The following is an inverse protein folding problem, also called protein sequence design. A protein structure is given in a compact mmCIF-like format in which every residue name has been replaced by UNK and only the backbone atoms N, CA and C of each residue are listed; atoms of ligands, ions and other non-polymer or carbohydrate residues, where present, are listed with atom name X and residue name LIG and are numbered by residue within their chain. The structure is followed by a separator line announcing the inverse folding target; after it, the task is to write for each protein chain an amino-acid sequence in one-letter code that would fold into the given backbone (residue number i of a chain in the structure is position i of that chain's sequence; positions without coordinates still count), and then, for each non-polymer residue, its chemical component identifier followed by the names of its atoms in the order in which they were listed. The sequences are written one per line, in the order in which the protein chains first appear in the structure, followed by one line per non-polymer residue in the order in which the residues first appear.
data_IF_641458178858
#
_entry.id   IF_641458178858
#
_cell.length_a   1.000
_cell.length_b   1.000
_cell.length_c   1.000
_cell.angle_alpha   90.00
_cell.angle_beta   90.00
_cell.angle_gamma   90.00
#
_symmetry.space_group_name_H-M   'P 1'
#
loop_
_entity.id
_entity.type
_entity.pdbx_description
1 polymer ?
#
# COMPACT_ATOMS: atom_id res chain seq x y z
N UNK A 1 -7.09 -14.66 -4.05
CA UNK A 1 -5.30 -14.00 -4.06
C UNK A 1 -5.12 -12.79 -3.99
N UNK A 2 -4.38 -12.25 -3.33
CA UNK A 2 -4.06 -11.75 -2.73
C UNK A 2 -3.72 -10.30 -3.32
N UNK A 3 -4.31 -9.14 -3.76
CA UNK A 3 -4.13 -7.91 -3.94
C UNK A 3 -2.79 -7.67 -4.08
N UNK A 4 -1.59 -6.95 -5.13
CA UNK A 4 -1.16 -6.60 -4.81
C UNK A 4 -1.18 -4.67 -4.27
N UNK A 5 0.06 -4.12 -3.84
CA UNK A 5 -0.15 -2.89 -3.12
C UNK A 5 -0.55 -2.00 -4.36
N UNK A 6 -0.02 -2.08 -5.37
CA UNK A 6 -0.21 -1.54 -6.48
C UNK A 6 -2.23 -1.32 -6.44
N UNK A 7 -2.71 -2.47 -6.33
CA UNK A 7 -4.11 -2.49 -6.59
C UNK A 7 -4.84 -2.49 -5.63
N UNK A 8 -4.23 -2.37 -4.08
CA UNK A 8 -4.84 -1.75 -3.18
C UNK A 8 -4.97 -0.07 -2.97
N UNK A 9 -3.67 0.27 -3.57
CA UNK A 9 -3.17 1.79 -3.51
C UNK A 9 -4.66 2.19 -4.70
N UNK A 10 -4.82 1.87 -5.76
CA UNK A 10 -5.52 1.74 -6.67
C UNK A 10 -7.45 1.85 -6.48
N UNK A 11 -7.70 0.76 -5.59
CA UNK A 11 -8.69 1.08 -4.46
C UNK A 11 -8.94 1.57 -3.91
N UNK A 12 -8.18 2.32 -3.04
CA UNK A 12 -8.03 3.28 -1.97
C UNK A 12 -8.61 4.43 -2.45
N UNK A 13 -7.78 5.21 -3.46
CA UNK A 13 -7.65 6.21 -4.46
C UNK A 13 -9.63 6.44 -5.16
N UNK A 14 -9.95 4.92 -5.45
CA UNK A 14 -11.45 5.16 -5.97
C UNK A 14 -12.29 4.99 -4.72
N UNK A 15 -11.63 5.02 -3.46
CA UNK A 15 -12.50 4.99 -2.52
C UNK A 15 -12.84 6.19 -1.88
N UNK A 16 -11.59 7.01 -1.71
CA UNK A 16 -11.52 8.47 -1.55
C UNK A 16 -12.14 9.29 -2.33
N UNK A 17 -12.26 9.15 -3.77
CA UNK A 17 -12.72 9.95 -4.53
C UNK A 17 -14.33 9.89 -4.82
N UNK A 18 -14.81 8.90 -4.11
CA UNK A 18 -16.34 8.18 -3.94
C UNK A 18 -16.86 8.92 -2.67
N UNK A 19 -15.99 9.76 -1.98
CA UNK A 19 -16.38 10.20 -0.75
C UNK A 19 -16.09 9.01 0.62
N UNK A 20 -15.77 7.99 0.54
CA UNK A 20 -15.46 6.84 1.12
C UNK A 20 -14.46 6.81 1.57
N UNK A 21 -14.07 7.54 2.90
CA UNK A 21 -12.98 8.00 3.33
C UNK A 21 -12.48 6.55 4.21
N UNK A 22 -13.54 5.96 4.97
CA UNK A 22 -13.08 4.82 5.89
C UNK A 22 -12.16 3.94 5.12
N UNK A 23 -12.75 3.57 4.22
CA UNK A 23 -12.59 2.41 3.25
C UNK A 23 -11.58 3.05 2.51
N UNK A 24 -10.78 3.72 2.01
CA UNK A 24 -10.08 4.41 1.49
C UNK A 24 -9.02 4.09 2.45
N UNK A 25 -9.09 4.74 4.02
CA UNK A 25 -8.31 4.52 5.02
C UNK A 25 -7.44 3.16 5.13
N UNK A 26 -8.37 2.05 5.09
CA UNK A 26 -8.31 0.63 4.88
C UNK A 26 -7.69 0.20 3.81
N UNK A 27 -7.85 0.65 2.76
CA UNK A 27 -7.12 0.12 1.92
C UNK A 27 -5.65 0.35 2.04
N UNK A 28 -5.36 1.71 2.32
CA UNK A 28 -3.99 2.53 1.92
C UNK A 28 -3.21 1.68 3.18
N UNK A 29 -3.87 1.69 4.34
CA UNK A 29 -3.08 0.77 5.24
C UNK A 29 -2.69 -0.58 4.67
N UNK A 30 -3.75 -1.38 4.47
CA UNK A 30 -3.44 -2.79 3.71
C UNK A 30 -2.27 -2.57 2.57
N UNK A 31 -2.16 -1.48 2.26
CA UNK A 31 -0.93 -1.57 1.01
C UNK A 31 -0.01 -1.10 0.96
N UNK A 32 0.36 -0.04 2.06
CA UNK A 32 1.72 -0.31 3.14
C UNK A 32 1.74 -1.64 3.88
N UNK A 33 0.96 -2.36 4.41
CA UNK A 33 1.34 -3.49 5.06
C UNK A 33 1.96 -4.24 4.02
N UNK A 34 1.45 -4.43 2.89
CA UNK A 34 1.75 -5.79 1.15
C UNK A 34 2.59 -5.10 0.79
N UNK A 35 3.01 -4.01 1.00
CA UNK A 35 4.30 -3.31 0.47
C UNK A 35 5.42 -3.71 1.45
N UNK A 36 5.24 -3.56 2.65
CA UNK A 36 6.44 -3.97 3.87
C UNK A 36 6.71 -5.62 3.72
N UNK A 37 5.99 -6.28 3.13
CA UNK A 37 6.16 -7.38 3.21
C UNK A 37 6.73 -8.05 2.17
N UNK A 38 6.85 -7.39 0.83
CA UNK A 38 7.75 -7.97 -0.29
C UNK A 38 9.07 -7.74 0.20
N UNK A 39 9.58 -8.59 0.17
CA UNK A 39 11.52 -9.11 0.32
C UNK A 39 12.80 -7.92 -0.46
N UNK A 40 11.75 -7.78 -1.86
CA UNK A 40 12.36 -6.62 -2.94
C UNK A 40 12.32 -5.39 -1.93
N UNK A 41 11.29 -4.86 -1.75
CA UNK A 41 11.20 -3.42 -0.81
C UNK A 41 11.69 -3.55 -0.05
N UNK A 42 12.13 -4.47 1.54
CA UNK A 42 12.93 -4.41 2.56
C UNK A 42 14.17 -3.90 1.68
N UNK A 43 15.14 -4.86 0.59
CA UNK A 43 16.49 -4.41 0.47
C UNK A 43 16.54 -3.43 0.02
N UNK A 44 15.46 -2.61 -0.81
CA UNK A 44 15.29 -1.07 -1.11
C UNK A 44 15.36 -0.37 0.14
N UNK A 45 14.55 -0.47 1.07
CA UNK A 45 14.75 -0.01 2.40
C UNK A 45 15.47 0.29 2.61
N UNK A 46 16.52 -1.15 3.23
CA UNK A 46 17.42 -1.10 3.53
C UNK A 46 18.73 0.06 2.94
N UNK A 47 18.55 -0.56 1.82
CA UNK A 47 19.75 0.76 0.83
C UNK A 47 19.34 2.30 1.00
N UNK A 48 18.03 2.31 1.32
CA UNK A 48 17.49 4.00 1.62
C UNK A 48 18.05 4.59 3.02
N UNK A 49 18.09 3.13 3.97
CA UNK A 49 18.02 3.69 5.33
C UNK A 49 19.21 3.79 5.71
N UNK A 50 20.80 3.59 4.32
CA UNK A 50 21.99 3.63 4.60
C UNK A 50 21.89 5.21 4.37
N UNK A 51 21.36 6.07 3.56
CA UNK A 51 21.91 7.20 3.28
C UNK A 51 21.13 8.00 4.31
#
# INVERSE_FOLDING_TARGET
MAKSAVDLKHEGNKAFVSGDYPSAVQLYSQAIEAKDKEPTFFTNRAQVGHL
#
